data_IF_316711169532
#
_entry.id   IF_316711169532
#
_cell.length_a   1.000
_cell.length_b   1.000
_cell.length_c   1.000
_cell.angle_alpha   90.00
_cell.angle_beta   90.00
_cell.angle_gamma   90.00
#
_symmetry.space_group_name_H-M   'P 1'
#
loop_
_entity.id
_entity.type
_entity.pdbx_description
1 polymer ?
#
# COMPACT_ATOMS: atom_id res chain seq x y z
N UNK A 1 -3.04 4.09 4.28
CA UNK A 1 -2.96 3.61 3.61
C UNK A 1 -2.34 1.62 3.85
N UNK A 2 -1.14 1.75 3.60
CA UNK A 2 -0.16 0.77 4.02
C UNK A 2 -0.63 0.03 4.86
N UNK A 3 -0.56 0.54 6.25
CA UNK A 3 -0.32 -0.57 7.32
C UNK A 3 -1.76 -1.63 7.48
N UNK A 4 -2.43 -1.37 6.59
CA UNK A 4 -3.92 -1.84 6.71
C UNK A 4 -4.15 -2.99 5.98
N UNK A 5 -2.91 -2.99 5.00
CA UNK A 5 -3.20 -4.42 3.51
C UNK A 5 -1.12 -4.87 3.79
N UNK A 6 -0.70 -4.18 4.57
CA UNK A 6 1.20 -4.57 4.35
C UNK A 6 1.16 -4.26 6.03
N UNK A 7 0.74 -5.14 6.79
CA UNK A 7 0.54 -4.90 8.05
C UNK A 7 2.21 -5.38 8.77
N UNK A 8 3.10 -6.21 8.53
CA UNK A 8 4.27 -6.60 8.79
C UNK A 8 5.83 -5.91 8.49
N UNK A 9 7.06 -6.16 8.75
CA UNK A 9 8.11 -5.41 8.35
C UNK A 9 8.42 -6.38 7.06
N UNK A 10 8.48 -7.72 6.77
CA UNK A 10 8.60 -8.19 5.60
C UNK A 10 7.16 -7.94 4.65
N UNK A 11 6.54 -7.45 4.58
CA UNK A 11 5.37 -7.10 3.68
C UNK A 11 5.66 -5.70 3.04
N UNK A 12 6.49 -5.39 3.49
CA UNK A 12 7.16 -3.83 2.43
C UNK A 12 8.52 -4.29 1.61
N UNK A 13 8.71 -5.39 2.07
CA UNK A 13 9.79 -6.24 1.17
C UNK A 13 9.56 -6.45 0.12
N UNK A 14 8.07 -6.96 -0.55
CA UNK A 14 7.12 -7.37 -1.62
C UNK A 14 7.27 -5.95 -2.08
N UNK A 15 7.17 -4.66 -1.57
CA UNK A 15 7.26 -3.46 -2.85
C UNK A 15 8.40 -2.79 -3.17
N UNK A 16 9.47 -3.58 -2.96
CA UNK A 16 10.44 -2.92 -3.26
C UNK A 16 11.40 -2.69 -4.77
N UNK A 17 10.13 -3.51 -5.53
CA UNK A 17 10.43 -3.74 -6.68
C UNK A 17 10.74 -5.19 -7.92
N UNK A 18 10.52 -5.57 -8.65
CA UNK A 18 11.14 -6.97 -8.94
C UNK A 18 10.11 -8.30 -9.25
N UNK A 19 8.94 -7.94 -8.51
CA UNK A 19 8.18 -8.37 -8.18
C UNK A 19 6.70 -8.41 -9.08
N UNK A 20 5.89 -9.26 -8.69
CA UNK A 20 4.68 -8.97 -9.21
C UNK A 20 3.45 -7.47 -8.52
N UNK A 21 4.26 -7.34 -7.18
CA UNK A 21 3.74 -6.69 -6.49
C UNK A 21 3.64 -5.19 -6.62
N UNK A 22 2.66 -4.06 -6.76
CA UNK A 22 2.62 -2.69 -6.56
C UNK A 22 3.39 -1.61 -5.67
N UNK A 23 4.48 -1.49 -6.43
CA UNK A 23 5.41 -0.33 -5.68
C UNK A 23 4.92 1.08 -5.67
N UNK A 24 3.86 1.46 -6.65
CA UNK A 24 3.54 2.70 -6.78
C UNK A 24 2.23 3.30 -6.58
N UNK A 25 1.75 4.33 -6.90
CA UNK A 25 0.53 5.01 -6.39
C UNK A 25 -0.49 5.29 -7.40
N UNK A 26 -1.02 4.19 -8.36
CA UNK A 26 -1.41 5.11 -9.32
C UNK A 26 -2.85 3.77 -10.23
N UNK A 27 -3.45 3.93 -11.30
CA UNK A 27 -4.13 3.10 -11.69
C UNK A 27 -4.46 2.97 -13.04
N UNK A 28 -5.04 1.70 -13.82
CA UNK A 28 -5.28 1.44 -14.90
C UNK A 28 -5.96 0.53 -15.68
N UNK A 29 -6.81 0.33 -16.82
CA UNK A 29 -7.00 -1.06 -17.30
C UNK A 29 -6.18 -1.33 -17.45
N UNK A 30 -6.51 -2.79 -17.55
CA UNK A 30 -5.66 -3.78 -17.70
C UNK A 30 -4.01 -3.95 -17.30
N UNK A 31 -3.63 -2.85 -16.23
CA UNK A 31 -2.65 -2.70 -16.19
C UNK A 31 -1.65 -3.29 -14.70
N UNK A 32 -0.95 -4.58 -14.77
CA UNK A 32 -1.00 -5.24 -14.07
C UNK A 32 0.48 -4.28 -13.03
N UNK A 33 1.14 -3.38 -13.36
CA UNK A 33 1.90 -2.35 -12.66
C UNK A 33 1.24 -2.00 -11.70
N UNK A 34 -0.29 -1.61 -11.95
CA UNK A 34 -0.57 -0.37 -11.24
C UNK A 34 -0.89 -1.03 -10.05
N UNK A 35 -1.52 -0.19 -8.66
CA UNK A 35 -1.73 -0.34 -7.21
C UNK A 35 -3.67 -0.97 -7.41
N UNK A 36 -4.20 0.11 -8.12
CA UNK A 36 -5.96 -0.13 -8.84
C UNK A 36 -5.51 -0.59 -10.02
N UNK A 37 -6.01 -2.35 -10.56
CA UNK A 37 -6.28 -2.30 -11.60
C UNK A 37 -8.08 -2.47 -11.96
N UNK A 38 -8.17 -2.07 -13.19
CA UNK A 38 -9.73 -2.33 -13.40
C UNK A 38 -9.44 -3.54 -14.94
N UNK A 39 -9.88 -4.30 -14.37
CA UNK A 39 -10.08 -5.45 -15.48
C UNK A 39 -10.86 -5.52 -16.57
N UNK A 40 -10.60 -5.97 -17.97
CA UNK A 40 -11.08 -5.47 -18.93
C UNK A 40 -12.45 -6.61 -18.32
N UNK A 41 -13.75 -5.85 -18.75
CA UNK A 41 -15.15 -6.87 -18.39
C UNK A 41 -16.07 -6.12 -19.85
N UNK A 42 -17.41 -7.56 -20.12
CA UNK A 42 -17.91 -7.32 -21.37
C UNK A 42 -19.04 -6.43 -20.75
N UNK A 43 -19.83 -5.50 -21.50
CA UNK A 43 -20.64 -4.78 -21.52
C UNK A 43 -21.61 -5.21 -20.92
N UNK A 44 -22.11 -6.72 -21.67
CA UNK A 44 -23.61 -7.48 -21.57
C UNK A 44 -23.26 -8.12 -19.99
N UNK A 45 -21.97 -8.14 -19.25
CA UNK A 45 -22.47 -9.11 -18.45
C UNK A 45 -22.01 -7.16 -16.91
N UNK A 46 -22.65 -6.32 -16.99
CA UNK A 46 -22.24 -5.30 -16.20
C UNK A 46 -21.98 -5.82 -14.39
N UNK A 47 -22.86 -7.36 -13.94
CA UNK A 47 -22.02 -7.68 -12.24
C UNK A 47 -20.72 -8.20 -12.97
N UNK A 48 -19.98 -8.18 -13.71
CA UNK A 48 -18.47 -8.86 -13.61
C UNK A 48 -17.75 -7.56 -13.61
N UNK A 49 -18.29 -6.03 -13.53
CA UNK A 49 -17.39 -5.12 -13.20
C UNK A 49 -17.00 -4.66 -11.83
N UNK A 50 -15.96 -4.68 -11.37
CA UNK A 50 -14.89 -4.65 -10.18
C UNK A 50 -13.08 -4.05 -10.47
N UNK A 51 -13.20 -3.74 -9.60
CA UNK A 51 -11.69 -2.94 -8.95
C UNK A 51 -10.98 -4.04 -8.52
N UNK A 52 -9.60 -4.26 -8.66
CA UNK A 52 -8.62 -5.85 -8.27
C UNK A 52 -7.83 -4.03 -7.50
N UNK A 53 -7.22 -4.15 -6.68
CA UNK A 53 -6.51 -3.55 -5.47
C UNK A 53 -5.49 -4.33 -5.40
N UNK A 54 -4.87 -4.35 -5.84
CA UNK A 54 -2.81 -4.97 -5.75
C UNK A 54 -2.39 -4.69 -4.23
N UNK A 55 -2.41 -4.10 -3.26
CA UNK A 55 -1.56 -3.68 -2.47
C UNK A 55 -1.62 -4.75 -1.14
N UNK A 56 -2.61 -5.26 -1.53
CA UNK A 56 -2.84 -6.32 0.06
C UNK A 56 -1.85 -7.51 0.26
N UNK A 57 -1.47 -7.20 1.43
CA UNK A 57 -0.57 -8.85 1.91
C UNK A 57 -1.02 -10.00 2.13
N UNK A 58 -0.91 -10.98 1.62
CA UNK A 58 -2.05 -12.42 2.45
C UNK A 58 -2.10 -12.33 3.95
N UNK A 59 -1.27 -11.76 4.22
CA UNK A 59 -1.38 -11.86 5.84
C UNK A 59 -1.53 -10.55 6.63
N UNK A 60 -2.26 -9.35 5.93
CA UNK A 60 -2.91 -8.88 6.29
C UNK A 60 -4.07 -9.13 7.29
N UNK A 61 -4.45 -8.29 8.09
CA UNK A 61 -6.02 -8.43 8.47
C UNK A 61 -7.22 -8.17 7.82
N UNK A 62 -8.19 -9.38 7.16
CA UNK A 62 -9.36 -9.03 6.26
C UNK A 62 -10.20 -8.21 6.79
N UNK A 63 -10.82 -8.03 7.83
CA UNK A 63 -11.35 -7.52 8.87
C UNK A 63 -10.85 -5.85 8.82
N UNK A 64 -9.89 -5.50 9.28
CA UNK A 64 -9.46 -4.27 8.47
C UNK A 64 -9.07 -3.37 7.40
N UNK A 65 -8.69 -4.67 6.29
CA UNK A 65 -8.54 -3.98 5.29
C UNK A 65 -9.85 -3.80 4.24
N UNK A 66 -10.62 -4.53 4.91
CA UNK A 66 -12.11 -4.32 3.71
C UNK A 66 -12.74 -2.84 4.53
N UNK A 67 -12.73 -2.74 6.06
CA UNK A 67 -13.10 -2.16 6.29
C UNK A 67 -12.79 -0.82 5.77
N UNK A 68 -11.35 -0.66 5.43
CA UNK A 68 -10.35 0.95 4.97
C UNK A 68 -10.67 1.09 3.35
N UNK A 69 -10.61 -0.38 2.85
CA UNK A 69 -11.15 -0.27 1.62
C UNK A 69 -12.63 0.43 1.30
N UNK A 70 -13.49 -0.29 1.78
CA UNK A 70 -15.20 0.12 1.88
C UNK A 70 -15.20 1.76 2.34
N UNK A 71 -14.68 1.98 3.50
CA UNK A 71 -14.78 3.45 3.83
C UNK A 71 -14.15 4.56 2.37
N UNK A 72 -12.72 4.12 2.47
CA UNK A 72 -12.08 5.14 1.19
C UNK A 72 -12.51 4.89 -0.35
N UNK A 73 -13.50 3.87 -0.68
CA UNK A 73 -14.46 3.99 -1.71
C UNK A 73 -15.68 4.68 -1.63
N UNK A 74 -16.36 5.00 0.14
CA UNK A 74 -17.47 5.40 -0.40
C UNK A 74 -17.12 6.93 -0.04
N UNK A 75 -15.97 7.67 0.71
CA UNK A 75 -15.46 8.55 0.97
C UNK A 75 -15.41 9.33 -0.58
N UNK A 76 -15.01 8.83 -1.52
CA UNK A 76 -14.47 8.87 -2.92
C UNK A 76 -15.58 9.28 -3.82
N UNK A 77 -16.52 8.71 -3.21
CA UNK A 77 -17.94 8.91 -4.00
C UNK A 77 -18.65 9.94 -3.64
N UNK A 78 -19.05 10.40 -2.27
CA UNK A 78 -19.29 11.25 -1.54
C UNK A 78 -18.88 12.21 -1.34
N UNK A 79 -17.53 12.68 -1.80
CA UNK A 79 -17.07 13.77 -1.93
C UNK A 79 -16.55 14.14 -3.23
N UNK A 80 -17.03 12.97 -4.46
CA UNK A 80 -17.01 13.37 -5.85
C UNK A 80 -15.68 13.67 -6.43
N UNK A 81 -14.90 12.77 -5.83
CA UNK A 81 -12.65 13.01 -5.88
C UNK A 81 -12.73 12.39 -7.35
N UNK A 82 -12.63 13.39 -8.49
CA UNK A 82 -11.67 13.04 -9.44
C UNK A 82 -10.38 12.15 -9.29
N UNK A 83 -10.55 11.03 -9.90
CA UNK A 83 -9.39 10.81 -10.34
C UNK A 83 -8.34 11.62 -10.95
N UNK A 84 -7.16 10.34 -11.09
CA UNK A 84 -6.06 11.11 -11.65
C UNK A 84 -5.54 10.55 -12.87
N UNK A 85 -4.50 11.16 -13.91
CA UNK A 85 -5.18 10.36 -15.26
C UNK A 85 -4.45 8.50 -15.09
N UNK A 86 -4.94 8.03 -15.53
CA UNK A 86 -4.99 6.34 -16.08
C UNK A 86 -3.63 6.37 -16.27
N UNK A 87 -2.99 5.56 -15.71
CA UNK A 87 -1.65 5.23 -16.20
C UNK A 87 -1.52 3.91 -17.19
N UNK A 88 -1.35 4.25 -18.40
CA UNK A 88 -1.49 2.84 -19.38
C UNK A 88 0.19 2.12 -19.41
N UNK A 89 1.49 2.78 -19.23
CA UNK A 89 2.49 2.28 -18.99
C UNK A 89 2.65 1.39 -17.52
N UNK A 90 3.95 0.51 -18.49
CA UNK A 90 4.58 -0.39 -17.00
C UNK A 90 5.40 0.65 -16.71
N UNK A 91 4.73 1.06 -14.99
CA UNK A 91 4.71 1.76 -13.73
C UNK A 91 6.72 1.10 -13.20
N UNK A 92 6.90 0.37 -13.73
CA UNK A 92 7.84 -0.59 -13.54
C UNK A 92 9.26 0.11 -14.33
N UNK A 93 9.24 0.08 -15.14
CA UNK A 93 10.23 0.94 -16.27
C UNK A 93 10.25 1.89 -16.65
N UNK A 94 9.15 2.90 -15.82
CA UNK A 94 9.23 4.09 -15.92
C UNK A 94 10.78 4.79 -14.99
N UNK A 95 11.61 5.75 -15.69
CA UNK A 95 12.25 6.31 -14.75
C UNK A 95 11.64 7.32 -13.55
N UNK A 96 12.43 7.19 -12.26
CA UNK A 96 12.07 8.09 -10.76
C UNK A 96 11.43 9.69 -11.70
N UNK A 97 12.20 10.45 -12.92
CA UNK A 97 11.64 11.54 -13.26
C UNK A 97 10.76 11.27 -14.20
N UNK A 98 10.44 10.45 -15.04
CA UNK A 98 9.16 9.99 -15.85
C UNK A 98 7.97 9.87 -14.28
N UNK A 99 8.14 9.18 -13.52
CA UNK A 99 6.72 8.83 -12.42
C UNK A 99 6.74 10.19 -11.91
N UNK A 100 7.45 10.86 -11.63
CA UNK A 100 7.48 12.18 -10.98
C UNK A 100 6.58 13.10 -11.59
N UNK A 101 7.05 13.04 -13.16
CA UNK A 101 6.42 13.62 -13.79
C UNK A 101 4.75 13.89 -14.09
N UNK A 102 4.60 12.40 -13.93
CA UNK A 102 3.43 11.91 -14.46
C UNK A 102 2.82 12.13 -12.99
N UNK A 103 3.08 12.89 -12.09
CA UNK A 103 2.51 12.61 -10.55
C UNK A 103 1.83 11.29 -10.17
N UNK A 104 3.22 10.34 -10.16
CA UNK A 104 3.17 8.42 -9.66
C UNK A 104 3.90 8.88 -8.63
N UNK A 105 3.53 8.58 -7.22
CA UNK A 105 3.98 8.77 -5.86
C UNK A 105 3.98 7.39 -5.46
N UNK A 106 5.49 6.90 -4.81
CA UNK A 106 5.66 5.08 -4.46
C UNK A 106 5.06 4.75 -3.22
N UNK A 107 5.14 3.82 -2.72
CA UNK A 107 4.08 3.41 -1.78
C UNK A 107 5.42 3.40 -0.80
N UNK A 108 5.19 3.25 0.77
CA UNK A 108 6.81 3.47 1.83
C UNK A 108 6.57 1.87 1.40
N UNK A 109 8.40 2.49 1.35
CA UNK A 109 9.11 0.79 1.25
C UNK A 109 9.42 -0.13 2.46
N UNK A 110 8.97 0.41 4.00
CA UNK A 110 9.24 0.46 5.00
C UNK A 110 8.26 0.40 6.08
N UNK A 111 7.59 -0.29 7.07
CA UNK A 111 7.17 -0.46 8.39
C UNK A 111 7.02 1.35 8.83
N UNK A 112 8.16 1.94 9.15
CA UNK A 112 8.64 3.04 9.65
C UNK A 112 7.81 3.98 8.68
N UNK A 113 7.83 3.89 7.46
CA UNK A 113 7.33 5.36 7.08
C UNK A 113 5.73 5.29 6.76
N UNK A 114 5.27 3.73 6.68
CA UNK A 114 3.51 3.58 6.40
C UNK A 114 3.63 3.82 8.10
N UNK A 115 3.81 4.02 9.02
CA UNK A 115 3.75 4.14 10.43
C UNK A 115 3.49 5.64 10.01
N UNK A 116 4.15 6.30 9.86
CA UNK A 116 4.79 7.99 9.71
C UNK A 116 3.44 8.74 8.88
N UNK A 117 2.89 7.97 7.71
CA UNK A 117 1.73 8.22 7.13
C UNK A 117 0.52 8.17 7.86
N UNK A 118 0.31 6.69 8.38
CA UNK A 118 -0.94 6.42 9.87
C UNK A 118 -1.07 7.34 10.41
N UNK A 119 -0.24 7.37 11.09
CA UNK A 119 -0.08 8.35 12.44
C UNK A 119 -0.74 9.99 12.04
N UNK A 120 -0.50 10.51 10.68
CA UNK A 120 -1.01 11.96 10.43
C UNK A 120 -2.43 11.53 9.16
N UNK A 121 -2.76 10.40 9.51
CA UNK A 121 -4.19 10.06 8.98
C UNK A 121 -5.44 10.07 9.60
N UNK A 122 -6.26 11.59 9.50
CA UNK A 122 -7.65 11.27 10.28
C UNK A 122 -8.33 10.27 9.60
N UNK A 123 -8.33 10.53 8.27
CA UNK A 123 -9.80 9.78 8.08
C UNK A 123 -9.13 8.36 8.42
N UNK A 124 -7.93 7.65 8.68
CA UNK A 124 -7.83 6.38 8.53
C UNK A 124 -8.45 6.17 10.78
N UNK A 125 -8.09 7.35 11.52
CA UNK A 125 -8.19 7.16 12.69
C UNK A 125 -10.24 7.44 12.76
N UNK A 126 -11.15 8.04 12.04
CA UNK A 126 -12.25 8.12 11.56
C UNK A 126 -12.67 6.54 11.55
N UNK A 127 -12.13 6.14 10.52
CA UNK A 127 -12.60 4.52 10.25
C UNK A 127 -12.26 3.79 10.86
N UNK A 128 -11.14 3.45 11.75
CA UNK A 128 -11.00 2.65 12.76
C UNK A 128 -11.62 2.52 14.25
N UNK A 129 -11.89 4.10 14.24
CA UNK A 129 -11.91 4.76 15.64
C UNK A 129 -11.06 4.86 16.72
N UNK A 130 -10.75 4.99 17.58
CA UNK A 130 -9.98 5.96 18.49
C UNK A 130 -9.00 4.87 19.20
N UNK A 131 -10.00 3.58 19.86
CA UNK A 131 -9.34 2.44 20.29
C UNK A 131 -8.47 1.40 19.45
N UNK A 132 -9.17 1.40 18.37
CA UNK A 132 -8.23 0.05 17.38
C UNK A 132 -7.25 0.83 16.45
N UNK A 133 -7.28 2.69 16.12
CA UNK A 133 -6.58 3.34 15.89
C UNK A 133 -5.31 3.13 16.70
N UNK A 134 -5.24 3.57 17.82
CA UNK A 134 -4.52 3.72 19.13
C UNK A 134 -4.01 2.08 19.32
N UNK A 135 -4.12 0.93 19.48
CA UNK A 135 -3.82 -0.17 19.19
C UNK A 135 -3.15 -0.54 18.39
N UNK A 136 -3.26 -0.34 17.06
CA UNK A 136 -2.53 -0.60 16.33
C UNK A 136 -1.40 0.24 15.69
N UNK A 137 -1.22 1.53 15.69
CA UNK A 137 -0.13 2.27 16.18
C UNK A 137 0.90 1.59 17.06
N UNK A 138 0.82 1.49 18.03
CA UNK A 138 1.11 1.20 19.55
C UNK A 138 1.71 -0.49 19.01
N UNK A 139 0.86 -0.88 18.80
CA UNK A 139 1.87 -2.65 18.06
C UNK A 139 2.73 -2.76 17.22
N UNK A 140 2.42 -1.83 16.15
CA UNK A 140 3.22 -1.96 15.08
C UNK A 140 4.32 -1.03 14.96
N UNK A 141 4.45 0.07 16.11
CA UNK A 141 5.48 0.46 16.38
C UNK A 141 6.70 -0.16 17.34
N UNK A 142 5.97 -0.90 18.52
CA UNK A 142 6.59 -2.09 19.53
C UNK A 142 7.37 -2.97 17.99
N UNK A 143 6.51 -3.83 17.21
CA UNK A 143 7.08 -4.22 16.31
C UNK A 143 8.56 -3.82 15.50
N UNK A 144 8.37 -2.73 15.09
CA UNK A 144 9.02 -2.01 14.34
C UNK A 144 10.58 -1.94 15.43
N UNK A 145 10.47 -1.09 16.51
CA UNK A 145 11.49 -1.20 17.32
C UNK A 145 12.20 -2.46 17.43
N UNK A 146 11.35 -3.41 18.10
CA UNK A 146 11.92 -4.86 18.16
C UNK A 146 12.89 -5.13 16.81
N UNK A 147 12.20 -4.98 15.72
CA UNK A 147 12.82 -5.78 14.51
C UNK A 147 14.46 -5.05 14.08
N UNK A 148 13.67 -3.42 14.18
CA UNK A 148 15.39 -2.42 14.16
C UNK A 148 16.43 -2.46 15.00
N UNK A 149 15.86 -2.71 16.38
CA UNK A 149 17.05 -3.35 17.78
C UNK A 149 17.69 -4.72 17.00
N UNK A 150 17.21 -5.55 16.28
CA UNK A 150 18.14 -6.99 15.94
C UNK A 150 19.76 -6.39 15.15
N UNK A 151 20.51 -7.36 15.80
CA UNK A 151 21.36 -7.35 14.41
C UNK A 151 21.45 -8.81 13.87
N UNK A 152 21.27 -8.89 12.62
CA UNK A 152 21.45 -9.97 12.01
C UNK A 152 22.84 -10.43 11.36
N UNK A 153 22.59 -12.02 11.28
CA UNK A 153 23.99 -12.92 10.73
C UNK A 153 24.92 -12.06 9.32
N UNK A 154 23.54 -11.39 8.72
CA UNK A 154 24.38 -10.65 7.62
C UNK A 154 25.45 -9.56 7.75
N UNK A 155 24.31 -8.39 8.80
CA UNK A 155 25.18 -7.88 10.00
C UNK A 155 26.55 -7.60 9.96
N UNK A 156 26.49 -8.78 10.82
CA UNK A 156 27.56 -9.40 11.86
C UNK A 156 28.52 -9.82 10.21
N UNK A 157 28.15 -10.54 9.63
CA UNK A 157 29.55 -11.01 8.52
C UNK A 157 29.82 -10.09 7.43
N UNK A 158 29.12 -8.91 7.29
CA UNK A 158 29.56 -8.16 6.73
C UNK A 158 30.31 -7.07 7.54
N UNK A 159 30.02 -6.63 8.65
CA UNK A 159 30.46 -5.33 9.25
C UNK A 159 31.78 -5.63 10.33
N UNK A 160 31.49 -6.83 11.16
CA UNK A 160 32.30 -7.61 12.12
C UNK A 160 33.81 -7.87 11.48
N UNK A 161 33.92 -8.33 10.13
CA UNK A 161 35.16 -8.17 9.61
C UNK A 161 35.85 -7.16 10.18
N UNK A 162 36.41 -7.25 11.40
CA UNK A 162 37.84 -6.83 11.24
C UNK A 162 39.22 -7.24 10.96
#
# INVERSE_FOLDING_TARGET
MCIRDSQHVNSYKRLWGGSEAPSYICWGHNNRSALVRVPLYKPEKAGDARIEYRGTDPAANPYLAYAALLAAGLDGIEKEMKLPLETEDDVWRLSDKERRAQGIPALPLTLEEALSELRQSEFMAQVLGEEVFAYVLRNKEREWREYSAQITRGELAKFLRV
#
